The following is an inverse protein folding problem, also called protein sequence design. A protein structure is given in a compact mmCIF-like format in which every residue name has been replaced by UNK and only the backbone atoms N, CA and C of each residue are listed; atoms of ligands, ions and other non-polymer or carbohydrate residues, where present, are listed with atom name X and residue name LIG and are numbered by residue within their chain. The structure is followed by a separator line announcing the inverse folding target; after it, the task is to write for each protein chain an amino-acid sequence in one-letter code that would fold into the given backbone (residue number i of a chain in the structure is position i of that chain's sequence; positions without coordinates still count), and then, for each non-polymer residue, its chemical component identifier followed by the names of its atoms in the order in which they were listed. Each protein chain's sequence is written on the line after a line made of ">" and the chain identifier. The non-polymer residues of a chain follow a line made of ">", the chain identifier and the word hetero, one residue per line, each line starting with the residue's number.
data_IF_813458676383
#
_entry.id   IF_813458676383
#
_cell.length_a   1.000
_cell.length_b   1.000
_cell.length_c   1.000
_cell.angle_alpha   90.00
_cell.angle_beta   90.00
_cell.angle_gamma   90.00
#
_symmetry.space_group_name_H-M   'P 1'
#
loop_
_entity.id
_entity.type
_entity.pdbx_description
1 polymer ?
#
# COMPACT_ATOMS: atom_id res chain seq x y z
N UNK A 1 -19.94 -13.11 -18.21
CA UNK A 1 -18.23 -13.04 -17.38
C UNK A 1 -17.64 -11.72 -17.64
N UNK A 2 -17.43 -11.02 -16.67
CA UNK A 2 -16.89 -9.63 -16.67
C UNK A 2 -15.50 -10.14 -16.52
N UNK A 3 -14.75 -9.89 -17.52
CA UNK A 3 -13.54 -10.20 -17.57
C UNK A 3 -12.56 -8.50 -16.49
N UNK A 4 -12.02 -9.14 -15.54
CA UNK A 4 -10.86 -8.08 -14.80
C UNK A 4 -10.35 -7.39 -16.17
N UNK A 5 -9.89 -6.06 -15.68
CA UNK A 5 -8.70 -5.46 -16.48
C UNK A 5 -8.30 -4.94 -15.54
N UNK A 6 -7.10 -4.55 -15.83
CA UNK A 6 -5.84 -3.40 -14.79
C UNK A 6 -6.27 -1.86 -15.47
N UNK A 7 -7.02 -1.50 -14.21
CA UNK A 7 -8.11 -0.45 -14.26
C UNK A 7 -6.89 0.95 -13.72
N UNK A 8 -5.60 0.83 -13.24
CA UNK A 8 -4.80 1.93 -13.49
C UNK A 8 -3.45 1.44 -13.05
N UNK A 9 -2.50 1.64 -13.37
CA UNK A 9 -0.97 1.48 -12.97
C UNK A 9 0.32 2.74 -12.74
N UNK A 10 0.35 2.85 -11.91
CA UNK A 10 1.18 4.00 -11.34
C UNK A 10 2.29 4.01 -10.09
N UNK A 11 3.30 4.85 -10.67
CA UNK A 11 4.26 4.97 -9.74
C UNK A 11 3.80 5.53 -8.40
N UNK A 12 4.21 5.00 -7.37
CA UNK A 12 3.65 5.74 -5.45
C UNK A 12 5.15 5.52 -4.99
N UNK A 13 5.14 6.76 -4.21
CA UNK A 13 6.16 6.38 -2.79
C UNK A 13 5.32 6.49 -1.95
N UNK A 14 6.41 5.59 -0.91
CA UNK A 14 5.69 5.20 0.76
C UNK A 14 6.45 6.28 1.52
N UNK A 15 5.05 6.83 1.74
CA UNK A 15 5.13 8.11 2.96
C UNK A 15 5.99 7.64 4.16
N UNK A 16 6.18 6.67 4.51
CA UNK A 16 6.98 5.99 5.77
C UNK A 16 8.38 5.79 5.27
N UNK A 17 8.94 5.15 4.48
CA UNK A 17 10.09 4.56 4.41
C UNK A 17 10.83 5.63 3.22
N UNK A 18 10.08 6.19 2.45
CA UNK A 18 10.48 6.85 0.70
C UNK A 18 10.76 5.56 -0.52
N UNK A 19 10.68 4.30 0.17
CA UNK A 19 10.53 3.69 -0.80
C UNK A 19 9.31 3.86 -2.69
N UNK A 20 10.10 3.65 -3.40
CA UNK A 20 9.16 3.79 -4.38
C UNK A 20 8.73 2.71 -5.41
N UNK A 21 7.61 2.25 -5.46
CA UNK A 21 6.91 1.04 -6.18
C UNK A 21 6.15 1.16 -7.21
N UNK A 22 5.77 0.50 -7.84
CA UNK A 22 4.53 0.49 -8.67
C UNK A 22 3.40 -0.19 -8.48
N UNK A 23 2.25 -0.18 -8.16
CA UNK A 23 0.43 -0.21 -7.41
C UNK A 23 -0.01 -0.44 -9.03
N UNK A 24 -0.28 -1.64 -9.77
CA UNK A 24 -1.46 -2.16 -10.46
C UNK A 24 -2.44 -2.62 -10.03
N UNK A 25 -3.62 -1.29 -9.92
CA UNK A 25 -5.09 -1.37 -9.73
C UNK A 25 -5.36 -2.86 -10.19
N UNK A 26 -5.86 -3.74 -10.04
CA UNK A 26 -6.73 -4.49 -10.48
C UNK A 26 -8.54 -3.93 -10.38
N UNK A 27 -9.33 -3.99 -11.79
CA UNK A 27 -10.60 -3.01 -12.20
C UNK A 27 -11.81 -4.32 -12.38
N UNK A 28 -12.85 -4.27 -12.18
CA UNK A 28 -13.73 -4.65 -12.09
C UNK A 28 -15.26 -4.08 -12.07
N UNK A 29 -15.96 -3.79 -13.27
CA UNK A 29 -17.28 -2.92 -13.33
C UNK A 29 -17.98 -3.43 -11.99
N UNK A 30 -18.43 -2.30 -11.21
CA UNK A 30 -19.44 -2.91 -10.54
C UNK A 30 -19.31 -2.98 -9.09
N UNK A 31 -17.59 -3.36 -9.30
CA UNK A 31 -17.08 -3.89 -7.55
C UNK A 31 -15.65 -2.67 -7.35
N UNK A 32 -15.55 -1.55 -6.85
CA UNK A 32 -14.55 -0.53 -6.94
C UNK A 32 -14.42 -0.32 -4.87
N UNK A 33 -14.75 -1.63 -4.17
CA UNK A 33 -14.11 -1.05 -3.10
C UNK A 33 -13.05 -0.34 -2.93
N UNK A 34 -13.04 -0.11 -1.25
CA UNK A 34 -11.83 0.08 -0.90
C UNK A 34 -10.85 -1.00 -0.79
N UNK A 35 -9.82 -1.12 -0.69
CA UNK A 35 -9.05 -2.43 -0.71
C UNK A 35 -7.42 -2.03 -0.11
N UNK A 36 -6.61 -2.34 0.62
CA UNK A 36 -5.78 -2.23 1.13
C UNK A 36 -4.38 -2.90 0.52
N UNK A 37 -3.41 -2.63 0.63
CA UNK A 37 -1.98 -2.83 -0.02
C UNK A 37 -0.82 -2.38 0.73
N UNK A 38 0.13 -3.02 1.01
CA UNK A 38 1.39 -2.77 1.30
C UNK A 38 2.45 -2.36 0.62
N UNK A 39 3.50 -0.99 1.06
CA UNK A 39 4.63 -0.91 1.48
C UNK A 39 5.59 -2.05 1.09
N UNK A 40 6.37 -2.38 0.00
CA UNK A 40 6.68 -4.04 -0.49
C UNK A 40 8.61 -3.97 0.95
N UNK A 41 8.77 -2.89 1.19
CA UNK A 41 9.68 -2.37 2.09
C UNK A 41 9.37 -2.36 3.73
N UNK A 42 8.21 -1.68 4.12
CA UNK A 42 7.85 -1.09 5.67
C UNK A 42 6.83 -1.57 6.20
N UNK A 43 6.10 -1.87 4.93
CA UNK A 43 5.09 -3.04 5.30
C UNK A 43 3.90 -1.90 5.71
N UNK A 44 4.05 -0.19 5.71
CA UNK A 44 3.21 0.78 5.89
C UNK A 44 1.60 0.43 5.14
N UNK A 45 0.95 0.64 5.40
CA UNK A 45 -0.87 0.68 4.79
C UNK A 45 -1.38 1.55 3.90
N UNK A 46 -1.62 1.53 2.68
CA UNK A 46 -1.87 2.32 1.79
C UNK A 46 -3.65 1.47 1.39
N UNK A 47 -3.99 2.68 0.76
CA UNK A 47 -5.15 2.07 0.00
C UNK A 47 -5.87 2.58 -1.00
N UNK A 48 -6.31 1.54 -2.24
CA UNK A 48 -6.91 2.10 -3.22
C UNK A 48 -8.13 1.53 -3.87
N UNK A 49 -9.07 1.99 -4.69
CA UNK A 49 -10.01 1.82 -5.10
C UNK A 49 -9.79 0.54 -6.16
N UNK A 50 -10.07 0.04 -5.68
CA UNK A 50 -9.71 -1.78 -6.55
C UNK A 50 -10.86 -2.97 -6.01
N UNK A 51 -11.16 -4.14 -7.33
CA UNK A 51 -11.68 -4.54 -6.93
C UNK A 51 -11.35 -6.04 -6.26
N UNK A 52 -10.10 -5.78 -5.79
CA UNK A 52 -9.15 -6.66 -5.41
C UNK A 52 -8.21 -6.35 -4.93
N UNK A 53 -6.87 -6.95 -3.88
CA UNK A 53 -5.73 -6.60 -3.68
C UNK A 53 -4.69 -5.93 -4.58
N UNK A 54 -4.42 -4.72 -4.66
CA UNK A 54 -3.55 -4.24 -5.72
C UNK A 54 -2.15 -4.96 -6.12
N UNK A 55 -1.92 -5.48 -6.66
CA UNK A 55 -0.11 -5.77 -6.45
C UNK A 55 1.12 -4.65 -6.91
N UNK A 56 1.87 -5.03 -5.77
CA UNK A 56 3.20 -4.11 -5.78
C UNK A 56 4.09 -4.78 -6.48
N UNK A 57 5.19 -3.76 -7.16
CA UNK A 57 6.23 -4.43 -7.69
C UNK A 57 7.49 -3.00 -6.97
N UNK A 58 8.39 -3.74 -6.06
CA UNK A 58 9.55 -2.68 -5.90
C UNK A 58 9.91 -1.91 -7.34
N UNK A 59 10.57 -0.64 -7.38
CA UNK A 59 11.22 0.06 -8.08
C UNK A 59 12.39 0.69 -7.35
N UNK A 60 12.41 1.37 -6.65
CA UNK A 60 13.33 1.37 -5.64
C UNK A 60 13.60 0.90 -3.72
N UNK A 61 14.81 1.30 -3.63
CA UNK A 61 14.36 0.47 -2.58
C UNK A 61 13.98 2.01 -1.19
N UNK A 62 14.08 1.54 0.21
CA UNK A 62 13.79 2.52 0.78
C UNK A 62 14.83 3.78 1.13
N UNK A 63 14.54 5.36 1.25
CA UNK A 63 15.62 5.54 1.49
C UNK A 63 16.00 6.59 2.80
N UNK A 64 15.02 6.26 3.85
CA UNK A 64 15.47 6.68 5.07
C UNK A 64 16.50 6.37 5.79
N UNK A 65 17.09 5.42 5.24
CA UNK A 65 18.04 4.80 6.00
C UNK A 65 17.99 3.95 7.18
N UNK A 66 16.45 3.87 7.57
CA UNK A 66 16.01 2.93 8.14
C UNK A 66 15.94 1.28 7.92
N UNK A 67 15.37 0.51 8.78
CA UNK A 67 15.52 -1.11 8.49
C UNK A 67 13.93 -1.49 9.45
N UNK A 68 13.29 -0.51 10.23
CA UNK A 68 12.33 -0.80 11.06
C UNK A 68 10.74 -1.09 9.60
N UNK A 69 9.64 -1.45 10.36
CA UNK A 69 8.25 -1.48 9.92
C UNK A 69 7.35 -0.60 10.31
N UNK A 70 6.66 0.02 9.49
CA UNK A 70 5.39 1.21 10.41
C UNK A 70 5.07 0.43 11.43
N UNK A 71 4.78 0.88 12.47
CA UNK A 71 4.11 0.55 13.42
C UNK A 71 3.04 0.23 13.11
N UNK A 72 2.38 -0.98 14.16
CA UNK A 72 1.58 -1.57 14.01
C UNK A 72 0.73 -1.11 14.24
N UNK A 73 -0.83 -0.95 14.00
CA UNK A 73 -2.51 0.02 14.52
C UNK A 73 -2.53 -0.29 16.15
N UNK A 74 -1.74 -1.31 16.97
CA UNK A 74 -1.49 -1.24 18.03
C UNK A 74 -0.72 -0.78 19.01
N UNK A 75 0.38 -0.72 17.99
CA UNK A 75 1.53 0.18 18.17
C UNK A 75 1.37 1.74 18.86
N UNK A 76 0.13 2.18 17.84
CA UNK A 76 0.04 3.80 17.88
C UNK A 76 -0.83 3.56 18.70
N UNK A 77 -1.80 2.88 18.99
CA UNK A 77 -2.49 2.61 20.13
C UNK A 77 -2.06 2.69 21.42
N UNK A 78 -0.89 2.17 21.48
CA UNK A 78 -0.34 2.01 23.19
C UNK A 78 0.37 3.55 22.91
N UNK A 79 0.73 3.84 21.99
CA UNK A 79 1.57 5.66 21.84
C UNK A 79 0.89 6.65 22.90
N UNK A 80 -0.46 6.30 22.25
CA UNK A 80 -1.79 7.10 22.77
C UNK A 80 -1.89 6.87 24.22
N UNK A 81 -1.49 6.42 25.10
CA UNK A 81 -2.15 5.10 26.40
C UNK A 81 -1.37 5.85 27.27
N UNK A 82 -0.20 6.72 27.15
CA UNK A 82 0.60 7.07 28.06
C UNK A 82 0.94 9.05 28.49
N UNK A 83 -0.44 9.71 27.88
CA UNK A 83 -1.30 10.69 28.55
C UNK A 83 -2.26 10.62 29.30
#
# INVERSE_FOLDING_TARGET
>A
MFQGYSKDRREETCSYCGAIYIVDIPGLPGHEEREEYFCPECSHVNFARASNSPRVSLVKARTDGKNDKSPSFQALIDSYKDE
#
